data_IF_372452126684
#
_entry.id   IF_372452126684
#
_cell.length_a   1.000
_cell.length_b   1.000
_cell.length_c   1.000
_cell.angle_alpha   90.00
_cell.angle_beta   90.00
_cell.angle_gamma   90.00
#
_symmetry.space_group_name_H-M   'P 1'
#
loop_
_entity.id
_entity.type
_entity.pdbx_description
1 polymer ?
#
# COMPACT_ATOMS: atom_id res chain seq x y z
N UNK A 1 -3.78 -7.03 19.52
CA UNK A 1 -3.37 -7.23 18.56
C UNK A 1 -3.80 -7.11 17.66
N UNK A 2 -3.47 -6.56 16.43
CA UNK A 2 -4.35 -6.11 15.24
C UNK A 2 -4.42 -7.39 14.14
N UNK A 3 -5.25 -8.11 13.76
CA UNK A 3 -5.45 -9.22 13.35
C UNK A 3 -5.04 -8.68 11.40
N UNK A 4 -5.88 -6.93 11.14
CA UNK A 4 -5.07 -6.99 10.28
C UNK A 4 -3.64 -6.83 9.25
N UNK A 5 -2.86 -6.23 10.40
CA UNK A 5 -1.52 -5.76 10.65
C UNK A 5 -0.81 -7.23 10.68
N UNK A 6 -1.26 -8.14 11.53
CA UNK A 6 -0.41 -9.37 11.01
C UNK A 6 -0.39 -9.84 9.52
N UNK A 7 -1.61 -9.75 9.01
CA UNK A 7 -2.39 -9.93 7.65
C UNK A 7 -1.04 -8.84 6.30
N UNK A 8 -1.24 -7.44 6.78
CA UNK A 8 -0.75 -7.00 5.99
C UNK A 8 1.12 -7.15 6.28
N UNK A 9 1.83 -7.37 7.12
CA UNK A 9 3.23 -7.51 7.45
C UNK A 9 3.56 -9.01 6.68
N UNK A 10 3.03 -10.13 6.80
CA UNK A 10 2.52 -11.34 6.17
C UNK A 10 2.94 -11.13 5.04
N UNK A 11 1.48 -10.35 4.03
CA UNK A 11 1.76 -10.14 2.90
C UNK A 11 3.13 -9.02 2.04
N UNK A 12 3.60 -8.40 2.84
CA UNK A 12 4.44 -7.12 2.92
C UNK A 12 5.96 -8.23 2.83
N UNK A 13 6.49 -8.75 3.68
CA UNK A 13 7.19 -10.12 3.08
C UNK A 13 6.69 -11.03 2.37
N UNK A 14 5.85 -10.87 1.34
CA UNK A 14 5.49 -11.57 0.35
C UNK A 14 5.01 -13.65 0.83
N UNK A 15 4.94 -13.62 2.40
CA UNK A 15 4.76 -14.64 2.87
C UNK A 15 3.36 -15.70 2.71
N UNK A 16 3.47 -16.84 2.31
CA UNK A 16 2.25 -17.40 2.62
C UNK A 16 1.86 -17.62 4.39
N UNK A 17 0.31 -18.01 4.37
CA UNK A 17 0.16 -18.50 5.57
C UNK A 17 0.81 -19.84 6.09
N UNK A 18 1.38 -20.33 5.42
CA UNK A 18 2.14 -22.08 5.22
C UNK A 18 3.37 -21.14 6.06
N UNK A 19 3.96 -20.50 5.12
CA UNK A 19 4.96 -20.29 5.64
C UNK A 19 5.17 -18.85 6.77
N UNK A 20 4.71 -18.41 7.18
CA UNK A 20 4.65 -17.42 8.18
C UNK A 20 4.26 -18.89 10.06
N UNK A 21 3.44 -19.54 9.39
CA UNK A 21 2.85 -20.32 10.53
C UNK A 21 4.30 -21.71 10.49
N UNK A 22 4.82 -21.61 9.74
CA UNK A 22 6.33 -22.41 10.22
C UNK A 22 7.07 -21.75 11.18
N UNK A 23 6.89 -20.56 10.33
CA UNK A 23 8.26 -19.34 10.94
C UNK A 23 7.73 -19.50 13.12
N UNK A 24 6.49 -19.19 12.80
CA UNK A 24 5.86 -19.36 14.26
C UNK A 24 5.50 -20.57 14.69
N UNK A 25 6.22 -21.63 14.68
CA UNK A 25 5.62 -23.28 14.77
C UNK A 25 4.18 -23.30 15.23
N UNK A 26 3.50 -22.63 14.81
CA UNK A 26 1.88 -23.27 14.84
C UNK A 26 1.03 -23.63 13.41
N UNK A 27 0.33 -23.83 13.96
CA UNK A 27 -0.35 -24.71 12.44
C UNK A 27 -0.96 -23.76 11.37
N UNK A 28 -1.21 -23.92 10.04
CA UNK A 28 -1.70 -23.07 9.03
C UNK A 28 -3.33 -22.40 9.76
N UNK A 29 -4.16 -23.36 10.16
CA UNK A 29 -5.46 -22.86 10.62
C UNK A 29 -5.71 -22.25 12.19
N UNK A 30 -4.14 -21.89 12.93
CA UNK A 30 -4.30 -21.12 13.86
C UNK A 30 -3.69 -19.91 13.41
N UNK A 31 -2.83 -20.09 12.64
CA UNK A 31 -2.22 -18.45 11.97
C UNK A 31 -3.86 -17.84 10.94
N UNK A 32 -4.66 -18.62 10.32
CA UNK A 32 -5.77 -17.90 9.72
C UNK A 32 -6.72 -17.48 10.32
N UNK A 33 -7.23 -18.35 11.61
CA UNK A 33 -7.81 -17.70 12.84
C UNK A 33 -7.26 -16.06 13.06
N UNK A 34 -5.73 -16.44 13.81
CA UNK A 34 -5.02 -14.91 14.70
C UNK A 34 -5.63 -13.55 13.19
N UNK A 35 -5.09 -14.05 11.54
CA UNK A 35 -5.43 -12.92 11.26
C UNK A 35 -6.84 -12.79 10.59
N UNK A 36 -7.86 -13.55 11.17
CA UNK A 36 -9.12 -13.06 10.72
C UNK A 36 -9.77 -12.57 12.45
N UNK A 37 -9.70 -13.02 13.28
CA UNK A 37 -10.37 -12.76 14.59
C UNK A 37 -9.43 -11.60 15.49
N UNK A 38 -7.60 -12.14 15.39
CA UNK A 38 -6.61 -12.06 16.20
C UNK A 38 -6.47 -12.99 17.60
N UNK A 39 -5.17 -12.90 17.66
CA UNK A 39 -4.67 -13.92 18.64
C UNK A 39 -5.24 -14.20 20.20
N UNK A 40 -5.74 -14.97 20.94
CA UNK A 40 -6.45 -14.84 22.39
C UNK A 40 -5.55 -14.14 23.36
N UNK A 41 -5.94 -13.89 24.09
CA UNK A 41 -5.16 -13.02 25.08
C UNK A 41 -4.16 -14.19 25.95
N UNK A 42 -4.69 -15.23 26.00
CA UNK A 42 -3.43 -16.48 26.55
C UNK A 42 -2.57 -16.86 25.49
N UNK A 43 -2.15 -16.06 24.28
CA UNK A 43 -1.27 -16.91 23.76
C UNK A 43 -0.24 -15.11 23.04
N UNK A 44 -0.82 -14.11 23.47
CA UNK A 44 -0.17 -13.05 23.37
C UNK A 44 1.43 -12.59 23.72
N UNK A 45 1.67 -13.35 24.79
CA UNK A 45 3.32 -13.17 25.19
C UNK A 45 3.55 -14.97 24.96
N UNK A 46 5.10 -14.94 24.02
CA UNK A 46 5.64 -13.90 23.52
C UNK A 46 5.77 -13.55 21.55
N UNK A 47 4.13 -13.79 21.43
CA UNK A 47 3.66 -13.51 20.11
C UNK A 47 4.47 -12.28 19.13
N UNK A 48 4.18 -11.05 20.04
CA UNK A 48 4.55 -10.02 19.19
C UNK A 48 6.16 -9.96 18.95
N UNK A 49 6.84 -10.72 19.65
CA UNK A 49 8.20 -10.62 19.82
C UNK A 49 8.86 -11.49 18.78
N UNK A 50 8.24 -12.81 18.14
CA UNK A 50 8.43 -13.87 17.57
C UNK A 50 7.76 -13.18 16.63
N UNK A 51 6.48 -12.26 16.18
CA UNK A 51 6.29 -12.08 14.96
C UNK A 51 7.37 -10.85 14.42
N UNK A 52 7.83 -9.95 15.36
CA UNK A 52 8.88 -9.08 15.31
C UNK A 52 10.46 -9.53 14.61
N UNK A 53 10.79 -10.38 15.17
CA UNK A 53 11.79 -11.50 14.76
C UNK A 53 11.66 -12.19 13.03
N UNK A 54 10.15 -12.31 12.77
CA UNK A 54 9.94 -13.58 11.69
C UNK A 54 10.07 -12.01 10.58
N UNK A 55 9.18 -11.09 10.95
CA UNK A 55 8.19 -10.59 9.92
C UNK A 55 9.39 -8.77 9.96
N UNK A 56 10.26 -8.94 10.80
CA UNK A 56 10.73 -7.68 11.07
C UNK A 56 9.86 -5.85 11.04
N UNK A 57 8.88 -6.19 11.83
CA UNK A 57 7.86 -4.61 12.20
C UNK A 57 8.04 -4.93 14.05
N UNK A 58 8.10 -3.67 14.18
CA UNK A 58 8.14 -3.67 15.65
C UNK A 58 6.58 -4.47 16.24
N UNK A 59 7.08 -4.18 17.31
CA UNK A 59 5.80 -4.95 18.49
C UNK A 59 4.78 -4.31 18.64
N UNK A 60 5.11 -2.21 18.36
CA UNK A 60 4.22 -1.37 18.85
C UNK A 60 3.39 -1.19 17.08
N UNK A 61 3.88 -1.79 16.17
CA UNK A 61 3.31 -2.07 14.82
C UNK A 61 2.20 -2.73 14.77
N UNK A 62 2.35 -4.00 15.52
CA UNK A 62 1.69 -5.06 15.81
C UNK A 62 0.13 -4.58 16.88
N UNK A 63 0.27 -4.02 17.45
CA UNK A 63 -0.34 -3.28 18.84
C UNK A 63 -0.96 -1.90 18.53
N UNK A 64 -0.62 -1.56 17.32
CA UNK A 64 -1.36 -0.58 16.50
C UNK A 64 -3.00 -1.05 16.04
N UNK A 65 -3.95 0.30 15.83
CA UNK A 65 -5.31 0.01 15.07
C UNK A 65 -4.87 -0.34 13.93
N UNK A 66 -6.33 -1.24 13.50
CA UNK A 66 -6.44 -1.95 12.87
C UNK A 66 -5.72 -0.87 10.69
N UNK A 67 -5.55 -1.87 10.05
CA UNK A 67 -5.38 -1.41 8.73
C UNK A 67 -6.72 -1.84 7.86
N UNK A 68 -6.73 -0.71 7.22
CA UNK A 68 -7.17 -1.55 5.82
C UNK A 68 -6.63 -1.88 4.43
N UNK A 69 -6.47 -2.79 4.09
CA UNK A 69 -6.27 -3.39 2.95
C UNK A 69 -6.62 -3.02 1.76
N UNK A 70 -6.19 -2.07 0.54
CA UNK A 70 -6.73 -1.94 -0.49
C UNK A 70 -7.04 -3.34 -1.07
N UNK A 71 -8.62 -2.57 -1.93
CA UNK A 71 -9.21 -3.66 -2.73
C UNK A 71 -8.39 -3.94 -3.69
N UNK A 72 -8.15 -5.64 -4.15
CA UNK A 72 -7.01 -5.47 -5.31
C UNK A 72 -8.15 -4.82 -6.33
N UNK A 73 -9.09 -5.43 -6.21
CA UNK A 73 -10.34 -4.73 -7.31
C UNK A 73 -10.07 -3.15 -7.51
N UNK A 74 -9.80 -1.89 -6.77
CA UNK A 74 -9.85 -0.98 -6.90
C UNK A 74 -8.24 -0.58 -7.19
N UNK A 75 -7.15 -1.28 -7.47
CA UNK A 75 -5.87 -1.32 -7.61
C UNK A 75 -5.67 -1.22 -9.26
N UNK A 76 -5.27 -0.25 -9.70
CA UNK A 76 -4.93 0.12 -11.18
C UNK A 76 -3.53 -0.53 -11.68
N UNK A 77 -3.28 -1.95 -12.24
CA UNK A 77 -1.74 -2.58 -12.54
C UNK A 77 -1.33 -1.85 -13.78
N UNK A 78 -0.58 -0.62 -14.05
CA UNK A 78 0.45 -0.68 -15.69
C UNK A 78 0.78 -2.10 -15.99
N UNK A 79 1.11 -2.71 -15.61
CA UNK A 79 1.55 -4.16 -16.37
C UNK A 79 1.39 -5.51 -15.60
N UNK A 80 -0.11 -5.43 -14.82
CA UNK A 80 -0.51 -6.25 -14.22
C UNK A 80 -0.66 -7.90 -14.65
N UNK A 81 -0.84 -8.38 -15.71
CA UNK A 81 -0.62 -9.24 -16.12
C UNK A 81 1.27 -10.16 -16.56
N UNK A 82 1.92 -9.35 -16.06
CA UNK A 82 3.32 -9.82 -15.41
C UNK A 82 3.56 -10.35 -14.33
N UNK A 83 3.03 -9.33 -13.16
CA UNK A 83 2.85 -9.71 -11.86
C UNK A 83 2.13 -11.21 -11.32
N UNK A 84 2.84 -12.42 -10.58
CA UNK A 84 2.21 -13.13 -10.04
C UNK A 84 1.55 -12.58 -8.86
N UNK A 85 0.21 -13.46 -8.34
CA UNK A 85 -0.40 -12.82 -7.59
C UNK A 85 -0.27 -12.31 -5.86
N UNK A 86 1.28 -13.14 -5.76
CA UNK A 86 1.70 -12.86 -4.74
C UNK A 86 3.03 -11.39 -4.89
N UNK A 87 3.47 -10.74 -5.79
CA UNK A 87 3.83 -9.83 -6.07
C UNK A 87 2.83 -8.47 -5.80
N UNK A 88 1.27 -8.86 -6.51
CA UNK A 88 0.43 -8.18 -6.21
C UNK A 88 -0.04 -7.89 -4.95
N UNK A 89 0.07 -9.21 -4.09
CA UNK A 89 -0.30 -9.03 -3.13
C UNK A 89 0.74 -7.58 -1.61
N UNK A 90 1.60 -8.29 -1.81
CA UNK A 90 3.05 -7.41 -1.57
C UNK A 90 2.97 -6.32 -2.05
N UNK A 91 2.25 -5.66 -3.21
CA UNK A 91 2.11 -4.33 -3.76
C UNK A 91 0.62 -3.56 -3.11
N UNK A 92 -0.13 -4.72 -2.73
CA UNK A 92 -1.31 -4.20 -1.82
C UNK A 92 -1.10 -3.26 -0.89
N UNK A 93 -0.53 -5.06 0.08
CA UNK A 93 -0.03 -4.55 1.29
C UNK A 93 0.76 -3.13 1.94
N UNK A 94 1.50 -2.55 0.52
CA UNK A 94 2.54 -1.47 0.21
C UNK A 94 1.47 -0.37 0.61
N UNK A 95 0.46 -0.91 0.19
CA UNK A 95 -0.68 0.73 0.06
C UNK A 95 -1.45 1.12 1.43
N UNK A 96 -1.51 0.17 2.70
CA UNK A 96 -2.23 -0.23 3.05
C UNK A 96 -1.44 0.44 4.72
N UNK A 97 0.40 -0.18 4.47
CA UNK A 97 1.01 1.03 5.33
C UNK A 97 1.42 2.89 4.45
N UNK A 98 1.41 2.37 3.41
CA UNK A 98 1.53 4.28 3.09
C UNK A 98 0.32 5.09 3.16
N UNK A 99 -0.80 4.34 3.43
CA UNK A 99 -1.89 5.42 3.94
C UNK A 99 -1.70 5.93 5.73
N UNK A 100 -1.03 4.96 6.62
CA UNK A 100 -0.96 5.27 7.67
C UNK A 100 0.27 6.02 7.65
N UNK A 101 1.28 6.11 6.84
CA UNK A 101 2.46 6.99 6.58
C UNK A 101 1.76 8.51 5.75
N UNK A 102 0.75 8.79 5.46
CA UNK A 102 0.39 9.26 4.86
C UNK A 102 -0.18 10.70 5.77
N UNK A 103 -1.01 9.98 6.49
CA UNK A 103 -1.83 10.10 7.64
C UNK A 103 -0.57 10.75 8.63
N UNK A 104 0.48 10.21 9.15
CA UNK A 104 1.17 10.89 9.74
C UNK A 104 1.95 11.78 9.05
N UNK A 105 2.53 12.28 7.76
CA UNK A 105 2.76 13.26 6.64
C UNK A 105 1.79 14.42 6.85
N UNK A 106 0.60 14.05 6.77
CA UNK A 106 -0.59 15.01 6.90
C UNK A 106 -0.46 16.03 8.57
N UNK A 107 -0.68 15.28 9.69
CA UNK A 107 -0.48 15.62 10.56
C UNK A 107 0.81 16.48 10.91
N UNK A 108 2.23 16.48 10.02
CA UNK A 108 3.39 16.53 10.90
C UNK A 108 3.88 17.40 10.22
N UNK A 109 3.01 18.03 8.68
CA UNK A 109 4.01 18.68 7.41
C UNK A 109 2.43 19.34 6.65
N UNK A 110 3.05 20.02 6.16
CA UNK A 110 1.78 20.72 4.70
C UNK A 110 2.10 20.06 3.63
N UNK A 111 1.00 18.63 4.01
CA UNK A 111 0.99 17.71 2.56
C UNK A 111 -0.42 18.46 1.73
N UNK A 112 -0.21 18.80 0.52
CA UNK A 112 -1.29 19.46 -0.18
C UNK A 112 -2.51 18.44 -0.29
N UNK A 113 -3.61 19.09 -0.17
CA UNK A 113 -4.79 18.29 -0.46
C UNK A 113 -5.16 17.67 -1.92
N UNK A 114 -5.65 16.75 -2.52
CA UNK A 114 -5.73 16.31 -3.84
C UNK A 114 -6.55 17.31 -4.94
N UNK A 115 -5.82 18.03 -5.68
CA UNK A 115 -6.18 18.84 -7.20
C UNK A 115 -6.79 18.17 -8.35
N UNK A 116 -6.85 17.22 -8.71
CA UNK A 116 -6.82 16.32 -9.80
C UNK A 116 -8.19 16.75 -10.49
N UNK A 117 -8.46 17.62 -11.77
CA UNK A 117 -9.18 17.90 -12.70
C UNK A 117 -10.57 16.20 -12.95
N UNK A 118 -11.53 16.27 -12.28
CA UNK A 118 -12.23 15.18 -13.46
C UNK A 118 -12.39 15.58 -14.75
N UNK A 119 -12.02 14.54 -15.19
CA UNK A 119 -11.78 14.32 -16.83
C UNK A 119 -12.78 12.75 -17.15
N UNK A 120 -13.56 12.50 -16.49
CA UNK A 120 -14.23 11.54 -17.15
C UNK A 120 -15.12 11.29 -17.81
N UNK A 121 -15.33 10.60 -19.03
CA UNK A 121 -15.21 10.26 -20.44
C UNK A 121 -14.74 11.23 -21.73
N UNK A 122 -13.43 11.64 -21.31
CA UNK A 122 -12.21 12.04 -22.78
C UNK A 122 -11.18 10.94 -22.47
N UNK A 123 -11.05 11.07 -23.83
CA UNK A 123 -9.94 9.79 -24.10
C UNK A 123 -8.58 10.52 -23.31
N UNK A 124 -7.93 9.40 -23.45
CA UNK A 124 -6.30 10.04 -22.55
C UNK A 124 -5.82 11.16 -22.73
N UNK A 125 -5.61 11.17 -24.35
CA UNK A 125 -4.88 12.41 -25.26
C UNK A 125 -5.72 13.39 -24.85
N UNK A 126 -6.96 13.63 -25.08
CA UNK A 126 -7.59 14.67 -24.42
C UNK A 126 -7.70 14.95 -23.10
N UNK A 127 -7.91 13.97 -22.19
CA UNK A 127 -7.58 14.44 -20.88
C UNK A 127 -6.21 14.86 -20.58
N UNK A 128 -5.03 14.23 -20.82
CA UNK A 128 -3.44 14.72 -20.65
C UNK A 128 -3.42 16.34 -21.64
N UNK A 129 -4.18 16.32 -22.97
CA UNK A 129 -4.40 18.04 -23.11
C UNK A 129 -4.81 19.27 -22.19
N UNK A 130 -6.23 18.64 -21.49
CA UNK A 130 -7.00 19.49 -20.88
C UNK A 130 -6.03 19.68 -19.67
N UNK A 131 -5.47 18.94 -18.85
CA UNK A 131 -4.54 18.76 -17.39
C UNK A 131 -3.68 19.42 -17.69
N UNK A 132 -2.89 19.50 -18.89
CA UNK A 132 -1.96 20.62 -19.00
C UNK A 132 -2.12 21.69 -19.18
N UNK A 133 -3.49 22.32 -20.01
CA UNK A 133 -4.11 23.39 -19.72
C UNK A 133 -4.47 23.92 -18.16
N UNK A 134 -4.97 22.91 -17.19
CA UNK A 134 -5.83 23.40 -15.88
C UNK A 134 -4.35 23.70 -15.05
N UNK A 135 -2.84 22.82 -15.46
CA UNK A 135 -2.16 23.55 -14.48
C UNK A 135 -1.50 23.84 -14.89
N UNK A 136 -1.67 24.53 -16.41
CA UNK A 136 -0.53 25.90 -17.03
C UNK A 136 0.52 25.81 -17.32
N UNK A 137 0.95 23.86 -17.81
CA UNK A 137 2.44 23.58 -17.72
C UNK A 137 2.82 23.82 -19.27
N UNK A 138 1.95 24.80 -20.24
CA UNK A 138 2.49 25.06 -21.82
C UNK A 138 2.67 23.38 -22.43
N UNK A 139 3.39 23.14 -23.16
CA UNK A 139 3.46 22.25 -23.95
C UNK A 139 5.06 21.86 -23.87
N UNK A 140 5.83 22.47 -22.89
CA UNK A 140 7.16 21.50 -22.83
C UNK A 140 7.14 20.09 -22.26
N UNK A 141 8.12 18.84 -21.94
CA UNK A 141 8.21 18.17 -21.52
C UNK A 141 8.12 18.64 -20.17
N UNK A 142 7.64 17.73 -18.86
CA UNK A 142 7.93 18.06 -17.62
C UNK A 142 8.80 17.45 -17.16
N UNK A 143 9.71 18.28 -16.22
CA UNK A 143 10.99 18.47 -15.78
C UNK A 143 10.98 16.98 -14.90
N UNK A 144 10.09 17.06 -14.02
CA UNK A 144 9.98 15.75 -12.64
C UNK A 144 8.42 15.94 -12.83
N UNK A 145 7.58 14.69 -13.31
CA UNK A 145 6.89 14.50 -13.56
C UNK A 145 5.97 13.64 -11.45
N UNK A 146 7.01 13.29 -10.81
CA UNK A 146 6.70 12.75 -9.56
C UNK A 146 6.16 13.99 -8.85
N UNK A 147 7.52 15.49 -8.72
CA UNK A 147 7.11 16.31 -7.92
C UNK A 147 6.03 17.03 -7.98
N UNK A 148 5.71 17.40 -9.81
CA UNK A 148 4.05 17.63 -10.09
C UNK A 148 3.15 17.03 -9.35
N UNK A 149 3.24 15.74 -9.78
CA UNK A 149 1.94 14.76 -8.91
C UNK A 149 1.92 14.95 -7.27
N UNK A 150 3.40 14.94 -6.61
CA UNK A 150 3.22 15.41 -5.20
C UNK A 150 2.27 17.22 -4.72
N UNK A 151 3.05 17.98 -6.04
CA UNK A 151 2.14 19.43 -5.37
C UNK A 151 0.94 19.27 -5.84
N UNK A 152 0.52 18.58 -6.71
CA UNK A 152 -1.68 18.35 -6.65
C UNK A 152 -1.85 17.48 -5.89
N UNK A 153 -1.60 16.92 -4.97
CA UNK A 153 -1.59 16.63 -3.27
C UNK A 153 -1.76 14.58 -3.98
N UNK A 154 -1.21 14.30 -4.46
CA UNK A 154 -1.15 12.72 -5.08
C UNK A 154 0.06 12.41 -4.12
N UNK A 155 -0.56 11.18 -3.32
CA UNK A 155 0.73 10.37 -2.71
C UNK A 155 1.64 9.74 -3.77
N UNK A 156 2.96 9.86 -3.90
CA UNK A 156 3.86 8.99 -4.61
C UNK A 156 4.50 8.36 -3.71
N UNK A 157 4.74 7.27 -3.75
CA UNK A 157 5.03 5.91 -2.82
C UNK A 157 6.23 4.74 -3.73
N UNK A 158 7.19 4.53 -2.69
CA UNK A 158 8.07 3.74 -3.80
C UNK A 158 7.57 1.94 -3.75
N UNK A 159 7.67 1.47 -4.30
CA UNK A 159 7.68 -0.40 -4.33
C UNK A 159 8.90 -0.61 -3.40
N UNK A 160 8.61 -1.78 -3.30
CA UNK A 160 9.61 -3.08 -2.46
C UNK A 160 10.02 -3.62 -3.87
N UNK A 161 11.39 -4.11 -3.86
CA UNK A 161 12.16 -4.83 -4.39
C UNK A 161 11.07 -6.52 -4.86
N UNK A 162 10.30 -6.72 -3.88
CA UNK A 162 9.63 -7.87 -4.09
C UNK A 162 8.47 -7.86 -4.52
N UNK A 163 7.84 -6.69 -4.88
CA UNK A 163 6.58 -6.12 -5.88
C UNK A 163 7.42 -5.59 -7.24
N UNK A 164 8.67 -5.46 -7.50
CA UNK A 164 9.19 -4.54 -8.46
C UNK A 164 9.07 -4.89 -10.12
N UNK A 165 8.33 -6.89 -10.18
CA UNK A 165 7.18 -6.95 -11.52
C UNK A 165 6.16 -6.47 -11.47
N UNK A 166 5.57 -5.36 -10.52
CA UNK A 166 4.89 -4.62 -10.76
C UNK A 166 4.72 -3.66 -11.65
N UNK A 167 6.01 -3.23 -11.65
CA UNK A 167 6.70 -2.01 -12.76
C UNK A 167 5.84 -0.54 -11.78
N UNK A 168 4.49 -0.09 -11.96
CA UNK A 168 3.99 0.85 -10.90
C UNK A 168 2.37 0.32 -10.74
N UNK A 169 1.52 0.78 -9.45
CA UNK A 169 0.16 1.29 -9.42
C UNK A 169 -0.34 2.11 -8.84
N UNK A 170 -1.30 2.16 -9.33
CA UNK A 170 -2.16 3.44 -8.43
C UNK A 170 -3.42 2.62 -8.08
N UNK A 171 -3.70 4.07 -7.01
CA UNK A 171 -5.24 3.12 -5.87
C UNK A 171 -5.86 4.23 -5.71
N UNK A 172 -7.17 4.49 -5.26
CA UNK A 172 -7.60 5.62 -4.50
C UNK A 172 -7.77 4.84 -2.88
N UNK A 173 -7.73 5.85 -1.89
CA UNK A 173 -8.00 5.88 -0.56
C UNK A 173 -8.91 6.63 -0.08
N UNK A 174 -10.09 6.95 -0.41
CA UNK A 174 -11.20 7.27 -0.09
C UNK A 174 -10.79 8.63 -1.48
N UNK A 175 -10.67 9.70 -0.91
CA UNK A 175 -10.73 10.55 -2.25
C UNK A 175 -9.18 11.13 -2.32
N UNK A 176 -8.52 10.11 -1.54
CA UNK A 176 -6.81 10.49 -1.73
C UNK A 176 -6.16 9.45 -2.67
N UNK A 177 -5.69 10.16 -3.99
CA UNK A 177 -4.77 9.37 -4.88
C UNK A 177 -3.49 8.86 -4.54
N UNK A 178 -3.12 7.54 -4.79
CA UNK A 178 -1.66 6.95 -4.65
C UNK A 178 -1.26 6.59 -5.60
N UNK A 179 0.13 6.82 -6.36
CA UNK A 179 0.78 6.18 -6.84
C UNK A 179 1.99 5.28 -6.22
N UNK A 180 2.75 4.45 -6.91
CA UNK A 180 3.28 3.31 -6.36
C UNK A 180 4.43 3.36 -7.72
N UNK A 181 5.29 3.57 -7.68
CA UNK A 181 6.30 2.90 -8.38
C UNK A 181 7.51 2.45 -8.32
N UNK A 182 8.60 1.52 -8.95
CA UNK A 182 10.08 1.47 -8.62
C UNK A 182 11.43 2.15 -8.46
#
# INVERSE_FOLDING_TARGET
>A
MSPSRITVARLRRGLTKAELAANLDISPATLSRWEDEGPPPSRTEPLPERLEASLGFSVEYFLSPELELPSMDSTLFRAGSRATQRQKSVAAASGANASTLLTWLRRNFNFPDPKLPNLSGFTPAEAASLARTIWQLGDKPVPNSVQLAESLGVAVMGLPPAASAVDAFSMWDGEQPFIFCV
#
